data_IF_454323886910
#
_entry.id   IF_454323886910
#
_cell.length_a   1.000
_cell.length_b   1.000
_cell.length_c   1.000
_cell.angle_alpha   90.00
_cell.angle_beta   90.00
_cell.angle_gamma   90.00
#
_symmetry.space_group_name_H-M   'P 1'
#
loop_
_entity.id
_entity.type
_entity.pdbx_description
1 polymer ?
#
# COMPACT_ATOMS: atom_id res chain seq x y z
N UNK A 1 -9.89 -6.69 4.82
CA UNK A 1 -10.83 -5.85 4.57
C UNK A 1 -11.89 -5.91 5.84
N UNK A 2 -12.10 -3.97 6.25
CA UNK A 2 -12.93 -4.21 8.09
C UNK A 2 -14.56 -4.66 7.71
N UNK A 3 -14.96 -3.44 6.41
CA UNK A 3 -16.04 -4.34 6.34
C UNK A 3 -16.74 -5.55 5.42
N UNK A 4 -15.18 -6.40 4.97
CA UNK A 4 -15.86 -7.91 4.73
C UNK A 4 -15.58 -8.81 5.26
N UNK A 5 -14.99 -8.57 6.23
CA UNK A 5 -14.76 -9.65 7.82
C UNK A 5 -16.18 -10.40 8.22
N UNK A 6 -16.02 -11.51 8.36
CA UNK A 6 -17.24 -12.31 8.95
C UNK A 6 -17.46 -11.76 10.54
N UNK A 7 -19.58 -11.95 10.30
CA UNK A 7 -19.76 -11.48 11.43
C UNK A 7 -19.00 -11.86 12.66
N UNK A 8 -18.95 -11.60 14.06
CA UNK A 8 -19.13 -10.47 14.36
C UNK A 8 -18.20 -8.91 14.16
N UNK A 9 -17.05 -9.63 13.08
CA UNK A 9 -16.06 -8.50 13.13
C UNK A 9 -16.07 -7.46 11.98
N UNK A 10 -17.25 -7.75 11.45
CA UNK A 10 -17.57 -6.77 9.70
C UNK A 10 -17.83 -5.37 10.45
N UNK A 11 -16.94 -4.08 10.56
CA UNK A 11 -17.48 -3.15 10.65
C UNK A 11 -18.41 -2.17 9.89
N UNK A 12 -18.93 -1.81 10.08
CA UNK A 12 -20.12 -0.65 9.31
C UNK A 12 -19.13 0.30 8.25
N UNK A 13 -19.76 0.74 7.28
CA UNK A 13 -18.88 1.37 6.59
C UNK A 13 -18.76 2.91 6.50
N UNK A 14 -19.51 3.61 7.33
CA UNK A 14 -19.27 4.97 7.85
C UNK A 14 -18.64 4.79 9.18
N UNK A 15 -18.56 3.61 9.87
CA UNK A 15 -17.58 3.77 11.07
C UNK A 15 -16.16 3.77 10.19
N UNK A 16 -16.06 2.99 9.43
CA UNK A 16 -14.87 3.01 8.79
C UNK A 16 -14.09 4.01 8.12
N UNK A 17 -15.29 4.76 7.50
CA UNK A 17 -14.64 6.00 6.60
C UNK A 17 -14.19 6.99 7.71
N UNK A 18 -15.14 7.16 8.98
CA UNK A 18 -14.84 8.34 9.65
C UNK A 18 -13.58 7.88 10.47
N UNK A 19 -13.06 6.95 11.02
CA UNK A 19 -11.86 6.39 11.34
C UNK A 19 -10.93 6.42 10.83
N UNK A 20 -10.94 6.11 9.26
CA UNK A 20 -10.16 6.40 8.12
C UNK A 20 -9.29 7.91 8.25
N UNK A 21 -10.50 8.60 7.90
CA UNK A 21 -10.32 9.97 8.36
C UNK A 21 -9.95 10.84 9.22
N UNK A 22 -10.25 10.52 10.28
CA UNK A 22 -9.67 11.00 11.49
C UNK A 22 -7.97 9.96 11.68
N UNK A 23 -8.27 9.04 11.27
CA UNK A 23 -6.22 7.90 11.58
C UNK A 23 -5.03 8.48 10.52
N UNK A 24 -6.02 9.22 9.61
CA UNK A 24 -5.29 9.35 8.76
C UNK A 24 -5.36 11.02 8.37
N UNK A 25 -5.14 11.85 8.84
CA UNK A 25 -5.62 13.46 8.55
C UNK A 25 -4.40 13.96 7.71
N UNK A 26 -3.30 13.44 7.13
CA UNK A 26 -2.22 13.83 6.78
C UNK A 26 -2.09 14.06 5.35
N UNK A 27 -0.65 14.67 4.60
CA UNK A 27 -0.97 14.82 2.85
C UNK A 27 -1.35 13.49 2.31
N UNK A 28 -2.06 13.04 1.32
CA UNK A 28 -1.83 11.81 0.67
C UNK A 28 -0.49 11.73 0.23
N UNK A 29 -0.11 10.90 0.28
CA UNK A 29 1.68 10.51 -0.62
C UNK A 29 0.80 9.74 -2.04
N UNK A 30 2.14 10.61 -3.06
CA UNK A 30 1.57 10.03 -4.17
C UNK A 30 2.70 10.11 -4.56
N UNK A 31 2.52 9.44 -6.17
CA UNK A 31 3.99 10.04 -7.18
C UNK A 31 3.27 10.94 -7.87
N UNK A 32 4.43 11.53 -8.68
CA UNK A 32 4.49 12.40 -9.85
C UNK A 32 4.10 11.42 -10.81
N UNK A 33 3.72 12.66 -11.89
CA UNK A 33 2.98 12.18 -13.11
C UNK A 33 4.36 11.26 -13.85
N UNK A 34 5.20 11.73 -13.80
CA UNK A 34 6.54 11.13 -14.30
C UNK A 34 7.04 10.17 -13.76
N UNK A 35 6.99 9.60 -12.21
CA UNK A 35 7.23 9.02 -11.67
C UNK A 35 6.19 7.69 -11.48
N UNK A 36 4.65 8.01 -12.16
CA UNK A 36 4.30 7.11 -12.13
C UNK A 36 4.42 6.11 -13.46
N UNK A 37 4.23 7.19 -14.56
CA UNK A 37 4.94 6.36 -15.52
C UNK A 37 6.22 5.82 -15.65
N UNK A 38 6.66 6.13 -15.01
CA UNK A 38 8.15 5.16 -15.04
C UNK A 38 8.29 4.21 -13.91
N UNK A 39 7.29 4.23 -12.93
CA UNK A 39 6.80 2.63 -12.14
C UNK A 39 6.22 2.09 -13.16
N UNK A 40 5.07 2.40 -14.02
CA UNK A 40 4.11 1.20 -15.04
C UNK A 40 5.30 0.74 -16.07
N UNK A 41 6.43 1.20 -16.33
CA UNK A 41 7.16 1.04 -17.38
C UNK A 41 8.36 -0.20 -16.45
N UNK A 42 8.13 -0.24 -15.35
CA UNK A 42 9.78 -1.08 -14.18
C UNK A 42 8.67 -2.12 -13.84
N UNK A 43 7.85 -2.28 -13.53
CA UNK A 43 7.06 -3.69 -13.38
C UNK A 43 7.35 -4.97 -13.78
N UNK A 44 8.30 -4.99 -14.96
CA UNK A 44 8.18 -6.01 -15.53
C UNK A 44 9.91 -6.79 -14.83
N UNK A 45 10.86 -5.47 -14.29
CA UNK A 45 11.57 -5.57 -14.01
C UNK A 45 11.98 -6.00 -12.19
N UNK A 46 10.65 -5.65 -12.22
CA UNK A 46 10.66 -5.72 -10.27
C UNK A 46 9.80 -7.69 -10.36
N UNK A 47 9.47 -8.50 -11.64
CA UNK A 47 8.57 -9.58 -11.63
C UNK A 47 7.57 -9.79 -10.88
N UNK A 48 6.72 -8.18 -11.66
CA UNK A 48 5.09 -8.03 -10.76
C UNK A 48 4.68 -7.93 -11.92
N UNK A 49 3.36 -8.47 -11.40
CA UNK A 49 2.68 -8.64 -12.58
C UNK A 49 0.95 -8.94 -12.13
N UNK A 50 -0.34 -8.84 -12.50
CA UNK A 50 -1.60 -8.78 -12.21
C UNK A 50 -1.70 -7.98 -10.79
N UNK A 51 -2.59 -8.66 -9.99
CA UNK A 51 -2.88 -7.66 -8.93
C UNK A 51 -2.00 -7.30 -8.07
N UNK A 52 -0.50 -7.67 -7.93
CA UNK A 52 0.90 -7.01 -6.71
C UNK A 52 1.21 -5.67 -7.43
N UNK A 53 0.32 -5.35 -8.69
CA UNK A 53 0.76 -3.98 -9.54
C UNK A 53 0.20 -2.91 -8.05
N UNK A 54 -0.90 -3.54 -7.26
CA UNK A 54 -1.56 -2.06 -6.17
C UNK A 54 -0.08 -2.48 -4.88
N UNK A 55 0.64 -3.93 -5.07
CA UNK A 55 1.31 -3.74 -3.68
C UNK A 55 2.25 -2.75 -4.23
N UNK A 56 3.07 -3.21 -5.26
CA UNK A 56 4.02 -2.42 -5.70
C UNK A 56 3.75 -0.50 -5.89
N UNK A 57 2.52 -0.31 -6.17
CA UNK A 57 2.52 1.33 -6.52
C UNK A 57 2.21 2.05 -4.74
N UNK A 58 1.84 1.18 -4.05
CA UNK A 58 2.13 1.66 -1.80
C UNK A 58 3.50 1.57 -1.99
N UNK A 59 4.42 0.34 -2.61
CA UNK A 59 6.16 -0.07 -2.36
C UNK A 59 6.64 1.08 -2.89
N UNK A 60 6.42 2.01 -4.52
CA UNK A 60 6.42 2.75 -5.01
C UNK A 60 6.36 4.53 -4.57
N UNK A 61 5.35 4.42 -4.41
CA UNK A 61 5.00 5.17 -3.64
C UNK A 61 6.02 6.03 -2.10
N UNK A 62 5.83 4.59 -0.90
CA UNK A 62 6.57 5.07 0.41
C UNK A 62 8.21 5.05 -0.25
N UNK A 63 8.45 4.35 -0.83
CA UNK A 63 9.99 4.14 -1.73
C UNK A 63 10.61 5.96 -2.41
N UNK A 64 9.29 6.85 -2.65
CA UNK A 64 9.70 7.93 -3.25
C UNK A 64 9.37 8.87 -2.34
N UNK A 65 8.57 9.38 -1.29
CA UNK A 65 8.45 9.42 0.34
C UNK A 65 9.47 9.45 0.75
N UNK A 66 10.42 8.83 0.77
CA UNK A 66 11.32 8.12 1.86
C UNK A 66 10.53 7.77 2.75
N UNK A 67 9.73 7.03 3.08
CA UNK A 67 8.92 6.59 4.64
C UNK A 67 8.93 4.96 4.73
N UNK A 68 9.05 4.93 5.91
CA UNK A 68 9.46 2.71 6.07
C UNK A 68 7.57 2.74 5.51
N UNK A 69 7.18 1.65 5.78
CA UNK A 69 6.37 1.02 5.51
C UNK A 69 5.95 -0.46 6.92
N UNK A 70 4.36 -0.20 7.01
CA UNK A 70 3.79 -1.02 8.00
C UNK A 70 2.94 -2.22 7.50
N UNK A 71 2.66 -3.49 7.20
CA UNK A 71 2.35 -4.44 6.96
C UNK A 71 1.88 -5.71 7.86
N UNK A 72 0.67 -6.19 7.79
CA UNK A 72 0.12 -7.07 8.29
C UNK A 72 -0.45 -8.54 7.50
N UNK A 73 0.01 -7.81 6.07
CA UNK A 73 -0.27 -8.75 4.65
C UNK A 73 1.06 -9.24 4.49
N UNK A 74 1.63 -10.55 4.99
CA UNK A 74 2.34 -11.33 4.58
C UNK A 74 2.91 -11.37 2.77
N UNK A 75 1.84 -11.69 2.44
CA UNK A 75 1.84 -11.80 0.51
C UNK A 75 2.22 -10.29 -0.12
N UNK A 76 1.56 -9.52 0.41
CA UNK A 76 2.52 -8.25 0.55
C UNK A 76 3.68 -8.02 0.40
N UNK A 77 4.53 -8.53 1.49
CA UNK A 77 5.62 -8.30 2.03
C UNK A 77 6.84 -8.32 1.09
N UNK A 78 6.80 -9.84 0.51
CA UNK A 78 7.58 -9.73 -0.90
C UNK A 78 7.52 -9.28 -2.13
N UNK A 79 6.55 -8.44 -2.12
CA UNK A 79 6.72 -6.84 -3.05
C UNK A 79 7.66 -5.72 -2.91
N UNK A 80 6.97 -5.29 -1.67
CA UNK A 80 7.59 -4.42 -0.77
C UNK A 80 9.00 -4.64 -0.23
N UNK A 81 9.52 -5.70 -0.17
CA UNK A 81 11.08 -6.17 -0.30
C UNK A 81 12.02 -6.24 -1.94
N UNK A 82 11.03 -6.12 -2.61
CA UNK A 82 11.82 -6.33 -3.85
C UNK A 82 11.86 -4.79 -4.31
N UNK A 83 11.34 -4.21 -3.47
CA UNK A 83 11.63 -2.26 -3.41
C UNK A 83 12.31 -1.45 -2.73
N UNK A 84 13.05 -2.73 -1.81
CA UNK A 84 14.12 -2.11 -1.15
C UNK A 84 13.70 -1.55 0.21
N UNK A 85 12.21 -1.63 0.52
CA UNK A 85 11.22 -0.76 1.73
C UNK A 85 12.21 -1.71 2.90
N UNK A 86 12.06 -0.96 3.87
CA UNK A 86 12.22 -1.66 5.02
C UNK A 86 10.57 -1.71 6.02
N UNK A 87 10.13 -2.33 6.56
CA UNK A 87 9.14 -3.15 6.99
C UNK A 87 8.70 -3.35 8.43
N UNK A 88 8.23 -1.89 8.79
CA UNK A 88 8.02 -1.81 10.39
C UNK A 88 7.29 -2.68 10.85
N UNK A 89 7.38 -3.55 11.92
CA UNK A 89 6.10 -4.32 12.54
C UNK A 89 6.20 -5.48 11.62
N UNK A 90 5.81 -6.80 12.82
CA UNK A 90 5.44 -8.12 12.35
C UNK A 90 5.21 -9.01 13.08
#
# INVERSE_FOLDING_TARGET
MLTRLPPPHRAESGVVRDWLVQRFAGRFLVLSAVEHRRFVSALPEHGVSGGAAYDALVAATARAAGVALATLDRRARLVYERYGLEIVGG
#
